data_IF_361496902991
#
_entry.id   IF_361496902991
#
_cell.length_a   1.000
_cell.length_b   1.000
_cell.length_c   1.000
_cell.angle_alpha   90.00
_cell.angle_beta   90.00
_cell.angle_gamma   90.00
#
_symmetry.space_group_name_H-M   'P 1'
#
loop_
_entity.id
_entity.type
_entity.pdbx_description
1 polymer ?
#
# COMPACT_ATOMS: atom_id res chain seq x y z
N UNK A 1 53.76 3.51 35.92
CA UNK A 1 52.97 3.13 34.68
C UNK A 1 51.99 1.51 35.16
N UNK A 2 51.22 1.78 34.11
CA UNK A 2 49.93 1.91 34.73
C UNK A 2 48.90 0.10 33.93
N UNK A 3 47.74 -0.07 34.50
CA UNK A 3 47.84 -1.61 34.30
C UNK A 3 46.70 -2.21 33.20
N UNK A 4 47.44 -3.16 32.38
CA UNK A 4 45.89 -4.04 31.91
C UNK A 4 44.74 -3.74 31.68
N UNK A 5 44.51 -4.04 30.08
CA UNK A 5 44.18 -4.94 29.07
C UNK A 5 42.26 -5.21 29.82
N UNK A 6 41.45 -4.63 29.97
CA UNK A 6 40.04 -5.27 29.84
C UNK A 6 39.53 -5.99 28.67
N UNK A 7 39.94 -7.01 28.12
CA UNK A 7 39.57 -7.74 26.95
C UNK A 7 38.13 -8.40 27.50
N UNK A 8 37.08 -8.32 27.03
CA UNK A 8 35.67 -8.81 27.23
C UNK A 8 35.39 -9.80 26.66
N UNK A 9 34.93 -10.89 26.98
CA UNK A 9 34.68 -11.79 25.95
C UNK A 9 33.52 -12.41 25.98
N UNK A 10 33.55 -13.01 24.69
CA UNK A 10 31.92 -13.05 24.08
C UNK A 10 31.03 -14.01 24.60
N UNK A 11 29.46 -14.26 23.83
CA UNK A 11 28.80 -15.02 23.90
C UNK A 11 27.85 -15.39 24.66
N UNK A 12 26.47 -15.23 24.07
CA UNK A 12 25.72 -15.54 23.98
C UNK A 12 24.39 -15.70 22.96
N UNK A 13 24.26 -16.22 22.16
CA UNK A 13 23.41 -16.53 21.55
C UNK A 13 21.83 -17.13 22.01
N UNK A 14 20.65 -16.47 21.71
CA UNK A 14 19.65 -17.36 22.17
C UNK A 14 18.37 -16.27 21.38
N UNK A 15 18.18 -17.17 20.47
CA UNK A 15 16.37 -16.81 20.10
C UNK A 15 16.13 -18.73 19.79
N UNK A 16 15.04 -18.94 19.44
CA UNK A 16 13.32 -18.11 19.26
C UNK A 16 12.82 -18.56 20.06
N UNK A 17 11.48 -17.98 20.37
CA UNK A 17 10.09 -18.62 20.92
C UNK A 17 9.19 -18.02 20.12
N UNK A 18 8.14 -19.09 19.89
CA UNK A 18 7.62 -19.57 18.47
C UNK A 18 6.67 -18.88 19.27
N UNK A 19 5.47 -18.04 18.06
CA UNK A 19 3.69 -18.57 17.86
C UNK A 19 2.81 -19.02 19.20
N UNK A 20 1.97 -18.37 19.92
CA UNK A 20 0.53 -19.19 19.66
C UNK A 20 -0.27 -18.11 20.25
N UNK A 21 -1.08 -17.15 19.79
CA UNK A 21 -2.06 -16.88 20.21
C UNK A 21 -3.16 -17.83 20.04
N UNK A 22 -4.00 -18.02 20.79
CA UNK A 22 -5.12 -18.81 21.06
C UNK A 22 -6.16 -17.34 20.31
N UNK A 23 -7.18 -18.00 19.24
CA UNK A 23 -8.09 -17.82 18.85
C UNK A 23 -8.99 -18.55 19.71
N UNK A 24 -9.36 -17.71 20.57
CA UNK A 24 -11.01 -18.09 21.03
C UNK A 24 -12.15 -17.78 20.45
N UNK A 25 -12.33 -19.05 19.45
CA UNK A 25 -13.86 -18.32 18.73
C UNK A 25 -14.59 -19.67 19.30
N UNK A 26 -15.51 -18.96 19.71
CA UNK A 26 -16.65 -19.40 20.32
C UNK A 26 -17.76 -18.75 20.23
N UNK A 27 -18.41 -19.93 18.82
CA UNK A 27 -19.16 -19.83 17.77
C UNK A 27 -20.28 -21.25 18.41
N UNK A 28 -21.31 -21.11 18.94
CA UNK A 28 -22.01 -22.46 19.05
C UNK A 28 -22.36 -23.31 18.35
N UNK A 29 -22.68 -24.53 18.06
CA UNK A 29 -23.20 -25.15 17.06
C UNK A 29 -24.50 -25.08 16.54
N UNK A 30 -24.52 -25.23 14.87
CA UNK A 30 -25.97 -24.99 14.60
C UNK A 30 -26.60 -26.73 15.48
N UNK A 31 -27.74 -26.54 15.90
CA UNK A 31 -29.27 -27.93 16.03
C UNK A 31 -29.61 -27.53 14.51
N UNK A 32 -29.63 -28.74 14.27
CA UNK A 32 -30.66 -29.12 12.76
C UNK A 32 -31.83 -29.02 13.65
N UNK A 33 -32.97 -28.82 12.72
CA UNK A 33 -34.18 -29.21 12.78
C UNK A 33 -34.42 -28.91 11.18
N UNK A 34 -34.53 -30.60 10.78
CA UNK A 34 -35.28 -31.05 9.40
C UNK A 34 -37.00 -30.68 9.36
N UNK A 35 -37.39 -30.18 8.30
CA UNK A 35 -38.97 -30.23 8.29
C UNK A 35 -39.38 -30.30 6.63
N UNK A 36 -39.19 -31.91 6.46
CA UNK A 36 -39.99 -31.84 4.98
C UNK A 36 -41.40 -32.23 5.14
N UNK A 37 -42.26 -31.02 4.73
CA UNK A 37 -43.54 -31.45 4.28
C UNK A 37 -43.88 -31.38 3.12
N UNK A 38 -44.21 -32.53 2.77
CA UNK A 38 -45.01 -32.93 1.34
C UNK A 38 -46.38 -32.22 1.20
N UNK A 39 -46.35 -31.90 0.91
CA UNK A 39 -48.05 -31.38 0.02
C UNK A 39 -47.93 -31.06 -1.43
N UNK A 40 -48.60 -32.50 -1.90
CA UNK A 40 -49.31 -32.09 -3.32
C UNK A 40 -49.21 -31.14 -4.57
N UNK A 41 -49.59 -31.43 -5.62
CA UNK A 41 -50.41 -30.92 -6.68
C UNK A 41 -49.61 -29.54 -7.43
N UNK A 42 -49.20 -29.58 -8.45
CA UNK A 42 -49.46 -29.12 -9.78
C UNK A 42 -49.87 -27.88 -9.81
N UNK A 43 -49.22 -26.28 -10.39
CA UNK A 43 -49.70 -26.02 -11.53
C UNK A 43 -48.21 -25.20 -11.86
N UNK A 44 -48.06 -24.95 -13.09
CA UNK A 44 -47.14 -24.67 -14.18
C UNK A 44 -46.53 -23.13 -14.04
N UNK A 45 -45.66 -22.21 -13.25
CA UNK A 45 -45.41 -20.91 -13.43
C UNK A 45 -43.92 -21.04 -13.54
N UNK A 46 -43.55 -19.83 -14.88
CA UNK A 46 -42.32 -19.65 -15.42
C UNK A 46 -41.42 -18.59 -13.92
N UNK A 47 -39.94 -18.76 -14.71
CA UNK A 47 -39.25 -17.33 -14.83
C UNK A 47 -38.48 -17.08 -13.36
N UNK A 48 -37.30 -17.31 -13.56
CA UNK A 48 -36.05 -16.69 -13.27
C UNK A 48 -36.41 -15.74 -11.59
N UNK A 49 -36.12 -17.31 -10.35
CA UNK A 49 -35.52 -16.69 -9.59
C UNK A 49 -33.83 -16.48 -10.08
N UNK A 50 -33.43 -15.19 -10.44
CA UNK A 50 -32.10 -14.84 -11.07
C UNK A 50 -31.31 -15.02 -9.55
N UNK A 51 -29.89 -15.61 -10.06
CA UNK A 51 -28.71 -15.69 -8.66
C UNK A 51 -28.60 -14.06 -8.30
N UNK A 52 -29.00 -13.95 -7.02
CA UNK A 52 -28.75 -12.58 -6.42
C UNK A 52 -27.20 -13.03 -5.92
N UNK A 53 -26.05 -12.62 -7.04
CA UNK A 53 -24.81 -12.15 -6.42
C UNK A 53 -25.05 -10.91 -5.34
N UNK A 54 -25.22 -11.66 -4.04
CA UNK A 54 -24.30 -10.51 -3.02
C UNK A 54 -23.20 -9.58 -3.60
N UNK A 55 -23.42 -9.01 -4.20
CA UNK A 55 -22.29 -7.89 -4.38
C UNK A 55 -22.14 -8.05 -2.82
N UNK A 56 -21.21 -8.09 -2.20
CA UNK A 56 -20.73 -7.74 -0.95
C UNK A 56 -20.20 -6.32 -1.43
N UNK A 57 -20.68 -5.33 -1.01
CA UNK A 57 -20.35 -3.79 -1.25
C UNK A 57 -18.84 -3.74 -0.64
N UNK A 58 -17.99 -3.96 -0.76
CA UNK A 58 -16.40 -3.31 -0.42
C UNK A 58 -16.98 -1.71 -0.11
N UNK A 59 -16.55 -1.94 0.81
CA UNK A 59 -17.05 -0.15 1.46
C UNK A 59 -16.49 0.55 0.72
N UNK A 60 -16.34 1.31 0.08
CA UNK A 60 -15.71 2.06 -0.93
C UNK A 60 -15.29 3.27 0.36
N UNK A 61 -14.04 2.85 0.53
CA UNK A 61 -13.57 3.69 1.41
C UNK A 61 -13.06 5.11 0.68
N UNK A 62 -14.03 6.29 1.45
CA UNK A 62 -14.53 7.82 1.10
C UNK A 62 -13.07 7.92 0.82
N UNK A 63 -11.82 7.70 1.38
CA UNK A 63 -10.70 8.70 2.12
C UNK A 63 -9.66 8.47 0.82
N UNK A 64 -8.97 9.64 0.48
CA UNK A 64 -7.62 9.27 -0.67
C UNK A 64 -6.38 8.48 -0.04
N UNK A 65 -6.84 8.03 1.21
CA UNK A 65 -5.58 6.94 1.84
C UNK A 65 -5.14 5.80 0.89
N UNK A 66 -3.99 6.04 0.51
CA UNK A 66 -3.20 5.28 0.07
C UNK A 66 -1.47 4.65 0.84
N UNK A 67 -0.89 3.43 1.43
CA UNK A 67 0.27 3.48 1.59
C UNK A 67 1.23 2.90 0.52
N UNK A 68 1.73 3.58 0.60
CA UNK A 68 2.82 4.03 -0.68
C UNK A 68 4.35 3.13 0.47
N UNK A 69 4.58 1.43 -0.09
CA UNK A 69 5.91 1.01 0.79
C UNK A 69 7.09 1.49 -1.11
N UNK A 70 7.99 2.99 -0.64
CA UNK A 70 9.21 3.05 -1.57
C UNK A 70 10.16 2.09 -1.19
N UNK A 71 10.61 1.27 -2.20
CA UNK A 71 11.96 0.43 -2.48
C UNK A 71 13.22 1.00 -3.06
N UNK A 72 14.53 1.40 -2.30
CA UNK A 72 16.10 1.76 -2.79
C UNK A 72 16.04 0.68 -3.23
N UNK A 73 16.54 0.30 -4.44
CA UNK A 73 16.85 -0.63 -5.21
C UNK A 73 18.27 -0.88 -4.61
N UNK A 74 19.28 -2.03 -3.89
CA UNK A 74 20.81 -2.29 -3.57
C UNK A 74 21.69 -1.38 -4.69
N UNK A 75 21.14 -1.78 -6.15
CA UNK A 75 22.21 -1.10 -7.01
C UNK A 75 22.16 0.35 -7.50
N UNK A 76 21.13 1.01 -6.48
CA UNK A 76 21.27 2.45 -6.34
C UNK A 76 22.69 2.92 -5.60
N UNK A 77 22.90 3.91 -6.47
CA UNK A 77 24.20 4.60 -5.89
C UNK A 77 23.98 5.09 -4.61
N UNK A 78 24.77 5.06 -3.55
CA UNK A 78 24.99 6.10 -2.03
C UNK A 78 24.73 7.42 -2.07
N UNK A 79 23.53 8.05 -1.81
CA UNK A 79 23.63 9.19 -1.07
C UNK A 79 23.50 9.37 0.37
N UNK A 80 23.72 10.96 0.52
CA UNK A 80 23.65 11.74 1.71
C UNK A 80 22.94 12.40 1.38
N UNK A 81 21.75 13.38 2.39
CA UNK A 81 21.38 14.65 2.78
C UNK A 81 20.15 14.83 1.33
N UNK A 82 19.45 14.07 1.51
CA UNK A 82 18.56 14.50 -0.06
C UNK A 82 17.18 14.50 0.43
N UNK A 83 16.31 14.97 -0.34
CA UNK A 83 15.01 15.36 0.39
C UNK A 83 13.78 14.42 -0.56
N UNK A 84 13.48 13.16 0.51
CA UNK A 84 12.36 12.27 -0.63
C UNK A 84 11.16 12.84 -0.31
N UNK A 85 10.68 13.34 -1.61
CA UNK A 85 9.36 13.56 -1.59
C UNK A 85 8.00 12.84 -2.63
N UNK A 86 7.32 12.48 -1.71
CA UNK A 86 5.93 11.95 -2.15
C UNK A 86 4.86 12.56 -2.30
N UNK A 87 4.13 12.73 -3.54
CA UNK A 87 3.13 13.26 -4.00
C UNK A 87 2.20 12.80 -4.63
N UNK A 88 0.82 13.62 -4.32
CA UNK A 88 -0.32 12.27 -4.34
C UNK A 88 -0.98 13.66 -5.00
N UNK A 89 -1.53 13.32 -6.30
CA UNK A 89 -2.09 14.19 -7.49
C UNK A 89 -3.80 13.28 -7.88
N UNK A 90 -4.65 14.53 -7.95
CA UNK A 90 -5.75 13.96 -9.16
C UNK A 90 -6.51 14.67 -10.46
N UNK A 91 -6.45 13.82 -10.86
CA UNK A 91 -7.08 13.91 -12.58
C UNK A 91 -8.40 14.12 -13.02
N UNK A 92 -8.50 14.87 -13.72
CA UNK A 92 -10.04 14.32 -14.82
C UNK A 92 -9.44 13.33 -15.62
N UNK A 93 -9.89 12.21 -16.11
CA UNK A 93 -9.67 11.57 -17.30
C UNK A 93 -10.17 12.03 -18.94
N UNK A 94 -10.86 13.01 -18.43
CA UNK A 94 -12.14 13.29 -19.47
C UNK A 94 -11.31 15.23 -20.46
N UNK A 95 -10.42 15.18 -19.44
CA UNK A 95 -10.10 16.65 -19.82
C UNK A 95 -8.72 16.71 -19.56
N UNK A 96 -8.27 16.25 -20.92
CA UNK A 96 -6.58 16.21 -21.17
C UNK A 96 -6.06 17.62 -21.47
N UNK A 97 -6.27 18.83 -21.49
CA UNK A 97 -5.73 19.97 -21.04
C UNK A 97 -5.64 20.01 -20.11
N UNK A 98 -6.03 19.73 -18.98
CA UNK A 98 -5.81 20.09 -17.22
C UNK A 98 -5.04 19.39 -16.72
N UNK A 99 -3.85 20.14 -16.32
CA UNK A 99 -3.34 19.43 -15.48
C UNK A 99 -3.85 18.58 -14.35
N UNK A 100 -2.92 18.22 -13.68
CA UNK A 100 -3.43 17.66 -12.05
C UNK A 100 -3.80 18.75 -11.08
N UNK A 101 -4.39 18.28 -10.42
CA UNK A 101 -4.37 19.28 -9.01
C UNK A 101 -2.91 18.22 -7.75
N UNK A 102 -2.71 18.85 -7.39
CA UNK A 102 -1.68 18.17 -6.28
C UNK A 102 -2.69 17.95 -4.59
N UNK A 103 -3.46 17.11 -4.25
CA UNK A 103 -3.91 16.48 -2.74
C UNK A 103 -2.91 16.76 -1.98
N UNK A 104 -1.96 16.01 -1.83
CA UNK A 104 -1.23 15.88 -0.65
C UNK A 104 0.49 15.95 -1.08
N UNK A 105 1.07 16.92 -0.28
CA UNK A 105 2.92 16.52 -0.11
C UNK A 105 3.37 15.85 0.83
N UNK A 106 4.31 14.59 0.76
CA UNK A 106 4.68 14.53 2.32
C UNK A 106 6.18 15.37 1.83
N UNK A 107 7.44 15.48 2.33
CA UNK A 107 8.21 15.41 2.59
C UNK A 107 8.90 15.33 3.66
N UNK A 108 10.37 14.12 3.45
CA UNK A 108 11.37 13.82 4.38
C UNK A 108 12.46 14.09 4.37
N UNK A 109 13.05 14.63 5.01
CA UNK A 109 14.65 15.47 4.85
C UNK A 109 15.36 15.61 6.67
N UNK A 110 16.36 14.96 7.13
CA UNK A 110 17.13 14.14 5.67
C UNK A 110 16.56 12.87 4.94
N UNK A 111 17.15 12.53 3.72
CA UNK A 111 16.98 11.21 3.30
C UNK A 111 18.38 10.46 2.87
N UNK A 112 18.39 9.54 3.35
CA UNK A 112 20.22 9.04 2.92
C UNK A 112 19.74 7.44 2.76
N UNK A 113 20.95 6.79 1.69
CA UNK A 113 20.95 5.76 1.52
C UNK A 113 22.01 5.05 1.06
N UNK A 114 22.33 4.18 1.39
CA UNK A 114 23.48 3.10 1.01
C UNK A 114 23.79 1.98 0.34
N UNK A 115 24.47 1.77 -0.79
CA UNK A 115 24.43 1.14 -1.90
C UNK A 115 24.70 -0.07 -1.71
N UNK A 116 24.64 -1.66 -2.18
CA UNK A 116 24.54 -2.75 -1.36
C UNK A 116 23.57 -2.75 -0.33
N UNK A 117 22.63 -2.01 -0.08
CA UNK A 117 21.57 -2.22 1.14
C UNK A 117 20.65 -1.69 0.53
N UNK A 118 19.66 -2.51 0.43
CA UNK A 118 18.27 -2.33 0.15
C UNK A 118 17.52 -1.52 1.12
N UNK A 119 16.81 -0.14 0.84
CA UNK A 119 16.23 0.91 1.66
C UNK A 119 14.37 0.32 1.62
N UNK A 120 13.78 0.48 2.62
CA UNK A 120 12.49 0.32 2.64
C UNK A 120 11.61 1.22 3.43
N UNK A 121 10.66 1.96 2.98
CA UNK A 121 10.20 3.03 3.64
C UNK A 121 8.33 3.17 3.61
N UNK A 122 7.53 2.53 4.36
CA UNK A 122 6.11 2.54 4.57
C UNK A 122 5.53 3.70 4.73
N UNK A 123 5.06 4.66 3.97
CA UNK A 123 4.70 6.28 3.86
C UNK A 123 2.93 5.84 4.02
N UNK A 124 1.93 6.69 4.83
CA UNK A 124 0.75 6.73 4.06
C UNK A 124 0.42 8.12 3.73
N UNK A 125 -0.04 8.33 2.92
CA UNK A 125 -0.72 9.57 2.74
C UNK A 125 -2.26 9.73 1.97
N UNK A 126 -3.18 10.94 2.02
CA UNK A 126 -4.28 11.36 1.52
C UNK A 126 -5.41 10.85 2.74
N UNK A 127 -4.88 10.61 4.21
CA UNK A 127 -5.85 10.15 4.98
C UNK A 127 -6.50 11.26 5.28
N UNK A 128 -6.22 12.86 5.16
CA UNK A 128 -7.31 13.82 5.22
C UNK A 128 -8.25 13.91 3.86
N UNK A 129 -7.93 13.22 2.70
CA UNK A 129 -8.89 13.56 1.53
C UNK A 129 -9.92 13.08 1.24
N UNK A 130 -10.53 13.43 0.11
CA UNK A 130 -12.03 12.36 0.39
C UNK A 130 -11.78 12.15 -1.48
N UNK A 131 -11.99 10.62 -1.40
CA UNK A 131 -12.19 10.44 -3.41
C UNK A 131 -13.16 11.08 -3.91
N UNK A 132 -12.87 12.06 -4.95
CA UNK A 132 -13.56 12.66 -5.35
C UNK A 132 -14.32 11.11 -6.65
N UNK A 133 -15.76 11.21 -7.55
CA UNK A 133 -16.27 10.47 -8.08
C UNK A 133 -15.79 10.67 -9.26
N UNK A 134 -15.87 10.17 -10.29
CA UNK A 134 -14.80 10.21 -11.52
C UNK A 134 -13.85 10.37 -11.78
N UNK A 135 -12.81 10.96 -10.70
CA UNK A 135 -11.57 11.39 -10.69
C UNK A 135 -10.88 9.95 -10.09
N UNK A 136 -9.72 10.57 -11.41
CA UNK A 136 -8.93 9.45 -11.15
C UNK A 136 -7.23 9.96 -10.12
N UNK A 137 -6.74 9.00 -9.43
CA UNK A 137 -5.41 9.50 -8.59
C UNK A 137 -4.25 8.82 -8.89
N UNK A 138 -3.07 9.51 -9.02
CA UNK A 138 -2.16 8.72 -8.96
C UNK A 138 -0.91 9.62 -7.98
N UNK A 139 0.12 8.66 -7.83
CA UNK A 139 1.70 8.88 -6.66
C UNK A 139 2.61 8.89 -7.76
N UNK A 140 3.56 10.40 -7.88
CA UNK A 140 4.74 9.94 -8.10
C UNK A 140 5.84 10.67 -7.08
N UNK A 141 6.96 9.29 -6.55
CA UNK A 141 7.68 9.97 -5.84
C UNK A 141 9.05 10.26 -5.87
N UNK A 142 9.96 11.44 -5.96
CA UNK A 142 10.80 12.15 -6.15
C UNK A 142 12.03 12.08 -5.09
N UNK A 143 13.48 11.96 -5.43
CA UNK A 143 14.21 12.35 -4.57
C UNK A 143 15.09 13.84 -4.68
N UNK A 144 15.18 14.47 -4.33
CA UNK A 144 15.79 15.80 -4.93
C UNK A 144 16.91 15.93 -4.07
N UNK A 145 17.95 16.79 -4.51
CA UNK A 145 19.47 17.60 -4.41
C UNK A 145 19.04 18.89 -4.22
N UNK A 146 18.60 19.57 -3.40
CA UNK A 146 18.19 20.53 -3.19
C UNK A 146 17.30 21.04 -3.91
N UNK A 147 17.43 21.71 -5.30
CA UNK A 147 16.06 22.22 -6.30
C UNK A 147 16.57 21.16 -7.38
N UNK A 148 17.09 20.11 -7.60
CA UNK A 148 17.23 19.19 -8.94
C UNK A 148 17.06 17.71 -8.53
N UNK A 149 15.81 17.15 -9.40
CA UNK A 149 15.63 16.36 -8.82
C UNK A 149 16.66 14.83 -9.98
N UNK A 150 17.00 14.01 -8.84
CA UNK A 150 18.23 13.01 -9.13
C UNK A 150 17.41 12.01 -9.06
N UNK A 151 16.19 11.80 -8.59
CA UNK A 151 15.38 9.84 -8.89
C UNK A 151 14.09 10.12 -8.68
N UNK A 152 13.29 9.46 -9.29
CA UNK A 152 12.07 9.40 -9.59
C UNK A 152 11.46 7.87 -9.41
N UNK A 153 10.39 7.63 -8.34
CA UNK A 153 9.75 6.52 -8.29
C UNK A 153 8.83 5.64 -9.45
N UNK A 154 8.81 4.34 -9.81
CA UNK A 154 8.27 3.33 -10.46
C UNK A 154 7.18 2.74 -10.18
N UNK A 155 5.47 2.38 -10.16
CA UNK A 155 4.89 1.87 -9.64
C UNK A 155 5.92 0.00 -9.95
N UNK A 156 6.22 -0.64 -9.41
CA UNK A 156 6.49 -2.00 -9.28
C UNK A 156 7.85 -1.91 -10.43
N UNK A 157 8.32 -0.98 -10.21
CA UNK A 157 9.86 -0.59 -11.62
C UNK A 157 9.07 -0.78 -12.63
N UNK A 158 7.73 -0.66 -13.12
CA UNK A 158 7.69 -0.41 -14.36
C UNK A 158 7.20 1.12 -14.66
N UNK A 159 7.91 1.90 -15.83
CA UNK A 159 7.74 2.94 -16.02
C UNK A 159 6.19 3.37 -16.21
N UNK A 160 5.82 4.32 -16.31
CA UNK A 160 4.34 4.87 -16.15
C UNK A 160 3.67 5.91 -14.76
N UNK A 161 3.13 6.07 -14.93
CA UNK A 161 1.74 7.48 -13.84
C UNK A 161 1.53 5.43 -12.63
N UNK A 162 1.82 5.88 -11.61
CA UNK A 162 1.59 5.18 -10.14
C UNK A 162 -0.11 5.38 -10.18
N UNK A 163 -1.15 4.85 -11.19
CA UNK A 163 -2.58 4.84 -10.65
C UNK A 163 -3.02 3.93 -9.80
N UNK A 164 -3.84 4.83 -8.83
CA UNK A 164 -4.26 4.57 -7.30
C UNK A 164 -5.64 4.37 -7.14
N UNK A 165 -6.24 4.15 -6.24
CA UNK A 165 -7.86 4.80 -5.58
C UNK A 165 -8.65 3.85 -6.78
N UNK A 166 -8.87 5.06 -8.04
CA UNK A 166 -9.66 4.47 -8.83
C UNK A 166 -9.60 3.39 -9.92
N UNK A 167 -10.98 2.79 -10.41
CA UNK A 167 -11.23 1.93 -11.28
C UNK A 167 -9.78 0.57 -10.88
N UNK A 168 -10.47 0.47 -9.50
CA UNK A 168 -9.96 -1.15 -8.73
C UNK A 168 -8.57 -1.05 -8.91
N UNK A 169 -8.05 -0.10 -9.06
CA UNK A 169 -6.11 0.12 -8.62
C UNK A 169 -6.10 0.16 -7.10
N UNK A 170 -4.96 -0.88 -6.43
CA UNK A 170 -4.69 -1.21 -5.06
C UNK A 170 -4.23 0.37 -4.52
N UNK A 171 -4.76 0.37 -3.10
CA UNK A 171 -4.51 1.35 -2.35
C UNK A 171 -2.95 1.17 -1.83
N UNK A 172 -2.21 0.00 -1.33
CA UNK A 172 -1.43 -0.41 -1.06
C UNK A 172 -0.58 -0.70 -2.29
N UNK A 173 0.76 0.42 -2.53
CA UNK A 173 1.73 0.63 -3.59
C UNK A 173 2.72 0.57 -3.49
N UNK A 174 3.77 -0.42 -4.42
CA UNK A 174 5.01 -0.63 -3.99
C UNK A 174 6.05 0.14 -5.25
N UNK A 175 6.36 1.12 -4.48
CA UNK A 175 7.47 2.33 -5.52
C UNK A 175 9.01 2.11 -5.55
N UNK A 176 9.72 1.66 -6.49
CA UNK A 176 10.77 1.48 -6.90
C UNK A 176 11.74 2.84 -7.23
N UNK A 177 12.42 3.19 -6.29
CA UNK A 177 12.98 4.25 -7.04
C UNK A 177 14.73 4.50 -8.00
N UNK A 178 14.28 4.85 -9.15
CA UNK A 178 15.64 4.65 -9.92
C UNK A 178 16.01 5.99 -10.07
N UNK A 179 17.37 6.07 -10.34
CA UNK A 179 17.79 7.40 -10.98
C UNK A 179 17.59 7.91 -12.24
N UNK A 180 17.10 9.35 -12.31
CA UNK A 180 17.05 9.78 -13.53
C UNK A 180 18.05 11.13 -13.97
N UNK A 181 18.78 10.53 -15.18
CA UNK A 181 19.85 11.25 -15.88
C UNK A 181 19.43 12.10 -16.59
#
# INVERSE_FOLDING_TARGET
MDRRRLVMPSLCVSSPINQRVYIMNRFPRQTAMLAIAVFGSALFTFALFGSARLMAGDKTDESTKVTATVTLPKELASFTDRTLELRLYEYDPLLADVGADLVEKISKDPFSHSEGKATELTIEIGAKGKVKPRRRYYLTTFVLDGDSRTHLGEKDGKRGLCQVISDGHPRKVKIVVRSVR
#
